data_IF_863021131621
#
_entry.id   IF_863021131621
#
_cell.length_a   1.000
_cell.length_b   1.000
_cell.length_c   1.000
_cell.angle_alpha   90.00
_cell.angle_beta   90.00
_cell.angle_gamma   90.00
#
_symmetry.space_group_name_H-M   'P 1'
#
loop_
_entity.id
_entity.type
_entity.pdbx_description
1 polymer ?
#
# COMPACT_ATOMS: atom_id res chain seq x y z
N UNK A 1 1.58 5.20 -3.20
CA UNK A 1 -0.04 5.59 -2.74
C UNK A 1 -0.73 5.43 -1.74
N UNK A 2 -0.65 3.98 -0.79
CA UNK A 2 -1.11 4.46 0.34
C UNK A 2 -0.70 5.44 1.61
N UNK A 3 0.14 6.71 0.96
CA UNK A 3 1.01 6.94 1.99
C UNK A 3 0.99 8.55 2.15
N UNK A 4 0.86 9.31 1.46
CA UNK A 4 0.57 10.82 1.40
C UNK A 4 0.08 11.36 2.78
N UNK A 5 -0.98 10.65 3.55
CA UNK A 5 -1.52 11.09 4.74
C UNK A 5 -0.82 9.72 5.84
N UNK A 6 -0.16 8.76 5.27
CA UNK A 6 0.56 7.92 6.10
C UNK A 6 1.56 8.70 6.94
N UNK A 7 2.34 9.45 5.81
CA UNK A 7 3.44 10.49 5.81
C UNK A 7 3.28 11.97 6.95
N UNK A 8 2.10 12.37 6.57
CA UNK A 8 1.23 13.80 7.19
C UNK A 8 1.65 12.92 8.99
N UNK A 9 1.36 11.86 9.71
CA UNK A 9 1.43 11.14 10.89
C UNK A 9 2.99 10.45 10.72
N UNK A 10 3.44 10.32 9.95
CA UNK A 10 4.86 9.70 9.97
C UNK A 10 6.23 11.39 10.24
N UNK A 11 5.60 12.65 9.87
CA UNK A 11 5.71 13.40 10.16
C UNK A 11 6.05 13.88 11.80
N UNK A 12 4.62 13.80 12.82
CA UNK A 12 4.51 13.44 14.00
C UNK A 12 5.66 12.43 14.70
N UNK A 13 5.67 11.67 13.56
CA UNK A 13 6.88 10.67 14.13
C UNK A 13 8.57 10.58 13.83
N UNK A 14 8.48 11.35 13.03
CA UNK A 14 9.90 12.03 12.58
C UNK A 14 10.04 13.24 13.48
N UNK A 15 9.51 13.91 14.16
CA UNK A 15 9.39 14.88 15.79
C UNK A 15 9.71 14.00 16.80
N UNK A 16 9.45 13.06 16.57
CA UNK A 16 9.93 11.62 17.56
C UNK A 16 11.02 11.27 17.32
N UNK A 17 11.71 11.22 16.31
CA UNK A 17 13.21 10.93 15.77
C UNK A 17 14.22 11.57 15.67
N UNK A 18 13.63 12.95 16.04
CA UNK A 18 14.80 13.73 16.07
C UNK A 18 15.44 14.38 17.44
N UNK A 19 15.55 12.87 18.58
CA UNK A 19 15.91 13.43 19.22
C UNK A 19 16.70 11.74 19.52
N UNK A 20 17.93 11.58 19.59
CA UNK A 20 18.69 10.57 20.63
C UNK A 20 17.76 9.92 21.77
N UNK A 21 18.62 8.60 22.23
CA UNK A 21 17.45 8.32 23.36
C UNK A 21 17.85 8.70 25.07
N UNK A 22 17.78 10.33 25.36
CA UNK A 22 17.87 10.38 26.79
C UNK A 22 16.92 11.57 26.91
N UNK A 23 15.83 11.87 27.53
CA UNK A 23 14.90 12.67 27.88
C UNK A 23 13.62 13.49 26.71
N UNK A 24 12.92 12.98 27.03
CA UNK A 24 11.57 13.56 26.12
C UNK A 24 11.48 14.98 26.54
N UNK A 25 11.24 16.05 25.52
CA UNK A 25 11.53 17.49 25.70
C UNK A 25 9.98 18.01 26.13
N UNK A 26 10.13 18.75 26.73
CA UNK A 26 8.57 19.36 27.33
C UNK A 26 8.14 20.13 25.48
N UNK A 27 8.68 20.22 24.50
CA UNK A 27 8.57 20.59 23.11
C UNK A 27 7.38 19.76 22.66
N UNK A 28 7.63 18.39 22.64
CA UNK A 28 7.58 17.13 22.06
C UNK A 28 5.63 17.21 22.41
N UNK A 29 5.27 17.39 23.79
CA UNK A 29 4.17 17.28 24.42
C UNK A 29 3.32 18.40 23.68
N UNK A 30 3.55 19.80 23.75
CA UNK A 30 3.10 20.48 22.83
C UNK A 30 2.94 20.39 20.97
N UNK A 31 4.07 19.74 20.66
CA UNK A 31 3.61 19.72 19.36
C UNK A 31 2.15 18.22 19.25
N UNK A 32 2.24 17.21 20.09
CA UNK A 32 0.99 16.37 20.14
C UNK A 32 -0.29 17.21 20.23
N UNK A 33 -0.37 17.93 21.21
CA UNK A 33 -1.12 19.03 21.61
C UNK A 33 -1.54 19.80 20.51
N UNK A 34 -0.90 20.47 19.92
CA UNK A 34 -0.90 21.18 18.68
C UNK A 34 -1.73 20.37 17.19
N UNK A 35 -1.19 19.14 17.17
CA UNK A 35 -1.83 18.27 16.00
C UNK A 35 -3.13 17.74 16.27
N UNK A 36 -3.65 17.72 17.43
CA UNK A 36 -4.44 17.00 17.84
C UNK A 36 -5.92 18.07 18.37
N UNK A 37 -5.25 19.82 18.08
CA UNK A 37 -6.58 20.38 17.92
C UNK A 37 -6.84 21.19 16.95
N UNK A 38 -6.55 20.57 16.08
CA UNK A 38 -7.00 20.86 14.06
C UNK A 38 -7.26 22.61 13.75
N UNK A 39 -6.53 23.18 14.36
CA UNK A 39 -6.14 24.54 13.64
C UNK A 39 -5.22 24.18 12.29
N UNK A 40 -5.89 23.65 11.27
CA UNK A 40 -5.13 23.82 10.32
C UNK A 40 -5.68 24.46 8.87
N UNK A 41 -4.61 25.55 9.06
CA UNK A 41 -5.15 26.37 7.72
C UNK A 41 -4.69 25.75 6.41
N UNK A 42 -5.55 25.06 5.73
CA UNK A 42 -5.80 24.98 4.55
C UNK A 42 -5.29 25.97 3.01
N UNK A 43 -4.01 26.19 2.45
CA UNK A 43 -4.17 27.26 2.02
C UNK A 43 -3.64 26.12 0.20
N UNK A 44 -5.31 26.29 -0.26
CA UNK A 44 -4.92 25.47 -2.17
C UNK A 44 -4.24 26.73 -2.62
N UNK A 45 -3.05 26.40 -2.95
CA UNK A 45 -2.43 27.02 -3.79
C UNK A 45 -2.17 26.32 -5.01
N UNK A 46 -3.14 26.99 -6.09
CA UNK A 46 -2.70 26.47 -7.45
C UNK A 46 -1.45 27.19 -7.85
N UNK A 47 -0.85 26.19 -8.61
CA UNK A 47 0.47 27.13 -8.97
C UNK A 47 0.33 27.33 -10.58
N UNK A 48 0.97 28.31 -10.79
CA UNK A 48 -0.21 29.01 -12.20
C UNK A 48 0.66 28.68 -13.18
N UNK A 49 1.82 27.38 -13.16
CA UNK A 49 2.91 26.88 -14.16
C UNK A 49 2.79 25.20 -13.98
N UNK A 50 2.07 24.35 -13.41
CA UNK A 50 1.87 22.87 -13.13
C UNK A 50 0.70 22.45 -13.16
N UNK A 51 0.23 21.49 -13.81
CA UNK A 51 -0.91 20.79 -14.19
C UNK A 51 -1.01 19.83 -12.80
N UNK A 52 -0.16 19.45 -12.25
CA UNK A 52 0.30 19.04 -10.78
C UNK A 52 -0.79 20.02 -9.40
N UNK A 53 -1.70 19.08 -9.05
CA UNK A 53 -2.32 19.43 -7.94
C UNK A 53 -1.47 19.28 -6.65
N UNK A 54 -1.75 19.86 -5.93
CA UNK A 54 -0.73 19.52 -4.59
C UNK A 54 -1.28 20.27 -3.26
N UNK A 55 -1.35 19.43 -2.33
CA UNK A 55 -1.54 19.96 -0.98
C UNK A 55 -0.61 20.42 -0.12
N UNK A 56 -0.51 21.78 0.35
CA UNK A 56 0.03 22.21 1.18
C UNK A 56 -0.47 22.35 2.57
N UNK A 57 0.53 21.90 3.60
CA UNK A 57 0.01 21.57 4.89
C UNK A 57 1.42 22.59 5.45
N UNK A 58 1.03 23.41 6.37
CA UNK A 58 1.79 24.73 7.24
C UNK A 58 1.20 24.32 8.79
N UNK A 59 1.97 23.46 9.61
CA UNK A 59 2.09 23.43 10.68
C UNK A 59 3.27 23.82 11.57
N UNK A 60 3.40 24.89 12.14
CA UNK A 60 4.43 25.93 12.80
C UNK A 60 5.43 25.90 12.01
N UNK A 61 6.50 25.26 12.32
CA UNK A 61 7.97 25.02 11.43
C UNK A 61 7.83 23.84 10.47
N UNK A 62 6.78 23.45 10.12
CA UNK A 62 6.66 22.04 9.10
C UNK A 62 5.82 22.27 7.95
N UNK A 63 6.76 22.24 7.08
CA UNK A 63 5.66 22.54 5.39
C UNK A 63 5.69 21.19 4.92
N UNK A 64 4.50 20.50 4.97
CA UNK A 64 4.54 19.22 3.73
C UNK A 64 3.69 19.64 2.98
N UNK A 65 4.25 19.11 1.73
CA UNK A 65 3.59 19.20 0.38
C UNK A 65 3.32 17.89 -0.11
N UNK A 66 2.47 17.53 -0.50
CA UNK A 66 1.60 16.08 -0.88
C UNK A 66 0.84 16.05 -2.41
N UNK A 67 1.33 15.53 -3.03
CA UNK A 67 0.75 14.65 -4.38
C UNK A 67 0.20 13.73 -4.09
N UNK A 68 -0.22 13.40 -5.58
CA UNK A 68 -0.86 11.96 -5.53
C UNK A 68 0.13 10.59 -5.53
N UNK A 69 1.69 11.00 -6.15
CA UNK A 69 3.14 10.51 -6.21
C UNK A 69 4.04 10.52 -5.64
N UNK A 70 4.07 11.58 -4.73
CA UNK A 70 4.86 12.16 -4.02
C UNK A 70 4.68 13.12 -2.26
N UNK A 71 5.79 12.88 -1.72
CA UNK A 71 5.38 13.40 -0.17
C UNK A 71 6.59 14.10 -0.53
N UNK A 72 7.09 15.71 0.27
CA UNK A 72 8.13 16.20 0.57
C UNK A 72 7.67 16.58 2.05
N UNK A 73 8.38 16.68 2.96
CA UNK A 73 8.13 17.11 3.93
C UNK A 73 9.45 17.93 4.83
N UNK A 74 9.21 19.33 4.94
CA UNK A 74 10.52 19.85 5.60
C UNK A 74 10.07 20.25 7.15
N UNK A 75 10.86 20.50 7.51
CA UNK A 75 11.14 20.75 8.84
C UNK A 75 12.38 22.00 8.99
N UNK A 76 11.72 22.61 9.36
CA UNK A 76 12.49 24.45 9.27
C UNK A 76 13.21 24.14 11.24
N UNK A 77 14.29 23.90 11.32
CA UNK A 77 14.95 23.73 12.37
C UNK A 77 15.13 24.98 12.28
N UNK A 78 15.20 25.50 13.78
CA UNK A 78 16.07 26.42 14.71
C UNK A 78 17.92 26.54 13.94
N UNK A 79 18.49 27.55 13.71
CA UNK A 79 19.85 27.87 13.86
C UNK A 79 20.38 26.69 15.06
N UNK A 80 21.53 26.23 13.70
CA UNK A 80 22.16 25.06 14.11
C UNK A 80 23.46 25.71 14.81
N UNK A 81 24.34 24.80 15.94
CA UNK A 81 25.66 26.00 16.90
C UNK A 81 26.28 26.56 16.31
N UNK A 82 26.02 26.69 14.85
CA UNK A 82 27.12 27.22 13.94
C UNK A 82 26.52 28.55 12.95
N UNK A 83 25.27 29.02 12.99
CA UNK A 83 24.58 29.96 12.86
C UNK A 83 23.92 29.73 11.80
N UNK A 84 24.22 28.37 10.97
CA UNK A 84 23.97 27.88 9.77
C UNK A 84 22.07 27.22 9.41
N UNK A 85 21.18 27.81 9.06
CA UNK A 85 20.23 27.21 8.61
C UNK A 85 20.12 26.63 7.52
N UNK A 86 19.99 25.16 8.33
CA UNK A 86 19.66 24.02 7.21
C UNK A 86 18.49 23.39 7.73
N UNK A 87 17.23 23.12 6.60
CA UNK A 87 16.49 22.16 6.70
C UNK A 87 16.42 20.69 6.75
N UNK A 88 16.15 20.38 7.37
CA UNK A 88 15.27 18.66 8.10
C UNK A 88 14.54 18.41 6.58
N UNK A 89 15.22 16.78 5.99
CA UNK A 89 13.83 17.03 4.65
C UNK A 89 13.76 15.42 4.39
N UNK A 90 12.31 15.06 4.15
CA UNK A 90 12.14 14.19 3.79
C UNK A 90 11.03 13.68 2.38
N UNK A 91 11.68 12.65 0.92
CA UNK A 91 11.08 12.93 0.83
C UNK A 91 10.65 11.31 0.09
N UNK A 92 9.67 11.07 -0.30
CA UNK A 92 9.45 9.82 -0.69
C UNK A 92 8.17 9.88 -2.16
N UNK A 93 8.84 9.06 -3.06
CA UNK A 93 8.08 9.52 -4.40
C UNK A 93 8.04 7.95 -5.04
N UNK A 94 6.45 7.98 -5.48
CA UNK A 94 6.26 6.65 -5.91
C UNK A 94 6.10 6.91 -7.61
N UNK A 95 6.85 6.37 -8.60
CA UNK A 95 6.79 6.08 -9.84
C UNK A 95 5.75 4.95 -10.55
N UNK A 96 5.33 4.84 -11.23
CA UNK A 96 4.65 3.83 -12.00
C UNK A 96 5.52 3.76 -13.40
N UNK A 97 5.90 2.06 -13.96
CA UNK A 97 5.52 2.14 -15.38
C UNK A 97 4.70 1.98 -16.15
N UNK A 98 4.96 1.98 -17.53
CA UNK A 98 3.44 1.40 -18.12
C UNK A 98 2.04 0.62 -17.73
N UNK A 99 3.49 -0.50 -17.25
CA UNK A 99 2.68 -1.80 -17.02
C UNK A 99 1.78 -1.57 -15.33
N UNK A 100 2.28 -0.29 -14.28
CA UNK A 100 1.49 -0.07 -13.37
C UNK A 100 2.53 -0.78 -12.35
N UNK A 101 3.92 -0.73 -12.25
CA UNK A 101 4.32 -1.16 -11.65
C UNK A 101 4.93 -0.44 -10.80
N UNK A 102 5.20 -0.33 -8.95
CA UNK A 102 5.38 0.67 -8.20
C UNK A 102 7.38 0.85 -8.28
N UNK A 103 7.37 1.52 -8.69
CA UNK A 103 9.41 1.84 -8.30
C UNK A 103 9.23 3.45 -7.06
N UNK A 104 9.78 2.61 -6.00
CA UNK A 104 9.55 3.59 -4.83
C UNK A 104 11.13 4.24 -4.74
N UNK A 105 11.18 5.40 -4.65
CA UNK A 105 12.19 6.52 -4.16
C UNK A 105 12.18 6.97 -2.52
N UNK A 106 12.74 6.77 -1.53
CA UNK A 106 12.89 7.30 -0.45
C UNK A 106 14.16 7.78 0.13
N UNK A 107 14.31 9.37 0.30
CA UNK A 107 15.02 9.86 0.58
C UNK A 107 14.85 11.19 2.34
N UNK A 108 15.96 10.39 3.07
CA UNK A 108 15.97 11.02 4.26
C UNK A 108 17.63 11.97 4.40
N UNK A 109 17.47 13.37 4.81
CA UNK A 109 18.78 14.41 4.96
C UNK A 109 18.27 15.53 5.06
N UNK A 110 19.49 16.38 5.11
CA UNK A 110 19.42 18.14 5.17
C UNK A 110 19.47 18.65 3.70
N UNK A 111 18.88 19.67 4.17
CA UNK A 111 18.61 20.81 2.41
C UNK A 111 19.14 22.27 3.03
N UNK A 112 19.70 23.17 2.26
CA UNK A 112 20.28 24.20 2.07
C UNK A 112 19.88 24.91 0.66
N UNK A 113 19.05 26.14 1.01
CA UNK A 113 18.50 26.96 -0.09
C UNK A 113 18.03 26.10 -1.31
N UNK A 114 17.65 24.89 -0.80
CA UNK A 114 16.53 23.94 -1.91
C UNK A 114 17.70 23.37 -2.77
N UNK A 115 18.11 22.76 -1.96
CA UNK A 115 19.79 22.06 -2.58
C UNK A 115 19.42 21.14 -1.25
N UNK A 116 20.28 19.77 -1.52
CA UNK A 116 21.25 18.74 -0.97
C UNK A 116 22.18 19.11 0.11
N UNK A 117 21.98 19.22 1.34
CA UNK A 117 23.42 19.60 1.92
C UNK A 117 23.42 18.75 3.31
N UNK A 118 24.71 18.61 4.14
CA UNK A 118 24.54 17.84 5.12
C UNK A 118 24.50 16.10 4.82
N UNK A 119 24.40 15.32 5.33
CA UNK A 119 23.80 14.04 5.24
C UNK A 119 22.51 13.15 5.05
N UNK A 120 23.02 12.64 4.02
CA UNK A 120 21.45 11.81 2.91
C UNK A 120 21.50 10.04 3.19
N UNK A 121 20.79 9.83 3.29
CA UNK A 121 19.77 8.17 3.67
C UNK A 121 18.98 8.18 1.92
N UNK A 122 19.08 6.96 1.46
CA UNK A 122 18.23 6.58 0.45
C UNK A 122 18.12 5.35 0.58
N UNK A 123 16.52 4.82 0.43
CA UNK A 123 16.22 3.57 0.66
C UNK A 123 15.61 3.19 -0.90
N UNK A 124 15.85 1.84 -0.61
CA UNK A 124 15.66 0.93 -1.89
C UNK A 124 14.41 0.45 -1.87
N UNK A 125 13.12 0.61 -1.89
CA UNK A 125 11.70 0.17 -2.26
C UNK A 125 11.14 -1.13 -0.90
N UNK A 126 10.84 -1.98 -1.06
CA UNK A 126 10.92 -3.02 0.19
C UNK A 126 11.69 -3.53 0.44
N UNK A 127 12.98 -3.09 0.51
CA UNK A 127 14.48 -3.63 0.95
C UNK A 127 14.57 -3.27 2.32
N UNK A 128 15.36 -4.01 2.96
CA UNK A 128 16.16 -3.08 3.94
C UNK A 128 17.38 -2.34 3.75
N UNK A 129 17.49 -2.58 2.87
CA UNK A 129 18.61 -1.72 1.73
C UNK A 129 18.82 -0.85 2.12
N UNK A 130 19.71 0.26 2.58
CA UNK A 130 19.59 1.32 2.84
C UNK A 130 21.18 1.55 2.24
N UNK A 131 21.04 2.91 1.46
CA UNK A 131 22.48 3.52 0.93
C UNK A 131 23.15 5.01 2.02
N UNK A 132 23.84 5.14 2.24
CA UNK A 132 24.36 6.13 2.94
C UNK A 132 25.06 7.35 2.14
N UNK A 133 24.32 8.08 1.70
CA UNK A 133 24.75 8.74 0.58
C UNK A 133 25.98 9.77 0.96
N UNK A 134 27.17 9.46 1.77
CA UNK A 134 27.72 10.52 2.46
C UNK A 134 27.53 11.74 2.78
N UNK A 135 28.12 12.96 2.53
CA UNK A 135 28.28 14.20 2.92
C UNK A 135 27.47 14.93 1.28
N UNK A 136 26.97 15.88 1.63
CA UNK A 136 26.33 16.73 0.41
C UNK A 136 27.07 18.39 1.06
N UNK A 137 26.90 19.16 -0.05
CA UNK A 137 27.22 20.38 -0.08
C UNK A 137 26.75 21.13 -1.05
N UNK A 138 25.75 21.92 -1.16
CA UNK A 138 24.70 22.62 -2.06
C UNK A 138 24.98 21.52 -3.64
N UNK A 139 24.52 20.65 -3.04
CA UNK A 139 23.77 19.73 -4.60
C UNK A 139 25.05 18.82 -4.76
N UNK A 140 25.81 18.71 -4.25
CA UNK A 140 27.24 17.83 -4.30
C UNK A 140 27.54 17.21 -3.59
N UNK A 141 27.54 15.75 -4.29
CA UNK A 141 28.10 14.73 -3.09
C UNK A 141 29.60 15.23 -2.99
N UNK A 142 29.96 15.02 -2.19
CA UNK A 142 31.25 15.25 -1.56
C UNK A 142 32.34 14.23 -1.47
N UNK A 143 33.27 14.16 -2.56
CA UNK A 143 33.70 12.88 -2.89
C UNK A 143 34.83 12.28 -1.70
N UNK A 144 34.08 11.34 -0.76
CA UNK A 144 35.35 10.80 0.09
C UNK A 144 36.18 10.07 0.24
N UNK A 145 37.24 11.13 0.03
CA UNK A 145 38.51 10.32 0.45
C UNK A 145 38.71 9.07 0.88
N UNK A 146 38.45 7.95 0.57
CA UNK A 146 38.56 6.52 1.21
C UNK A 146 38.88 6.42 2.80
N UNK A 147 38.69 7.44 3.85
CA UNK A 147 38.47 7.36 4.87
C UNK A 147 37.02 7.32 5.46
N UNK A 148 37.04 6.30 6.48
CA UNK A 148 35.13 6.08 7.25
C UNK A 148 34.37 4.59 6.10
N UNK A 149 35.41 3.93 5.84
CA UNK A 149 34.48 2.92 5.22
C UNK A 149 34.32 1.81 6.87
N UNK A 150 35.43 2.09 7.88
CA UNK A 150 35.13 1.36 9.03
C UNK A 150 33.37 1.50 9.81
N UNK A 151 32.42 2.31 9.31
CA UNK A 151 31.10 2.07 9.82
C UNK A 151 30.64 1.19 8.76
N UNK A 152 30.38 1.38 7.65
CA UNK A 152 29.85 0.50 6.65
C UNK A 152 30.05 -0.83 7.25
N UNK A 153 30.97 -1.46 7.51
CA UNK A 153 31.24 -2.94 7.94
C UNK A 153 30.49 -3.80 8.87
N UNK A 154 29.89 -3.14 9.30
CA UNK A 154 29.29 -3.60 10.29
C UNK A 154 27.38 -3.88 9.96
N UNK A 155 27.23 -3.71 8.69
CA UNK A 155 26.06 -4.23 8.24
C UNK A 155 25.93 -5.59 6.72
N UNK A 156 27.30 -6.86 7.52
CA UNK A 156 26.94 -7.97 6.83
C UNK A 156 25.51 -8.29 7.20
N UNK A 157 24.31 -7.70 6.10
CA UNK A 157 22.72 -8.43 6.17
C UNK A 157 23.18 -9.46 5.22
N UNK A 158 22.76 -10.67 5.44
CA UNK A 158 22.74 -11.53 4.28
C UNK A 158 21.86 -11.24 2.92
N UNK A 159 22.98 -11.35 1.99
CA UNK A 159 22.14 -10.80 1.24
C UNK A 159 21.40 -12.54 0.48
N UNK A 160 20.42 -12.56 1.00
CA UNK A 160 19.15 -13.67 0.65
C UNK A 160 18.64 -13.10 -1.03
N UNK A 161 19.38 -13.56 -1.78
CA UNK A 161 18.75 -13.64 -3.33
C UNK A 161 17.90 -13.90 -3.11
N UNK A 162 16.41 -12.85 -3.62
CA UNK A 162 14.99 -13.58 -3.73
C UNK A 162 14.97 -14.81 -4.40
N UNK A 163 14.41 -15.82 -3.73
CA UNK A 163 14.12 -16.67 -4.72
C UNK A 163 13.06 -17.02 -5.45
N UNK A 164 12.58 -16.85 -6.34
CA UNK A 164 11.79 -16.92 -7.77
C UNK A 164 11.60 -18.63 -7.78
N UNK A 165 10.11 -19.31 -7.44
CA UNK A 165 9.80 -19.98 -7.47
C UNK A 165 9.04 -20.25 -8.16
N UNK A 166 8.95 -21.69 -9.37
CA UNK A 166 7.93 -21.93 -10.45
C UNK A 166 7.25 -23.05 -9.48
N UNK A 167 6.19 -23.69 -9.66
CA UNK A 167 5.59 -24.57 -8.98
C UNK A 167 6.21 -25.71 -7.83
N UNK A 168 6.54 -24.57 -7.28
CA UNK A 168 6.98 -24.93 -6.00
C UNK A 168 8.94 -25.62 -6.20
N UNK A 169 9.26 -24.71 -7.22
CA UNK A 169 10.89 -25.00 -7.72
C UNK A 169 11.25 -23.82 -7.86
N UNK A 170 12.84 -23.66 -7.33
CA UNK A 170 13.42 -22.64 -7.23
C UNK A 170 14.30 -22.25 -8.21
N UNK A 171 14.40 -21.18 -9.55
CA UNK A 171 14.58 -20.99 -10.22
C UNK A 171 16.45 -20.54 -10.82
N UNK A 172 16.75 -20.35 -9.65
CA UNK A 172 18.21 -20.35 -9.93
C UNK A 172 18.87 -21.44 -9.69
N UNK A 173 18.38 -22.76 -10.04
CA UNK A 173 19.01 -23.77 -9.88
C UNK A 173 19.26 -24.56 -11.46
N UNK A 174 18.09 -23.97 -12.11
CA UNK A 174 17.96 -24.51 -13.90
C UNK A 174 18.85 -23.82 -15.08
N UNK A 175 19.60 -23.23 -14.27
CA UNK A 175 20.89 -22.61 -15.33
C UNK A 175 22.13 -23.60 -15.86
N UNK A 176 22.34 -24.97 -14.51
CA UNK A 176 23.16 -25.37 -14.84
C UNK A 176 22.81 -27.34 -14.29
N UNK A 177 22.63 -27.20 -16.00
CA UNK A 177 23.06 -28.65 -16.70
C UNK A 177 21.52 -29.82 -16.72
N UNK A 178 20.69 -29.72 -17.58
CA UNK A 178 20.11 -30.78 -18.37
C UNK A 178 19.24 -30.77 -19.33
N UNK A 179 19.38 -31.18 -20.67
CA UNK A 179 18.21 -31.04 -22.02
C UNK A 179 17.15 -30.33 -21.71
N UNK A 180 17.36 -29.33 -22.90
CA UNK A 180 16.72 -28.73 -23.80
C UNK A 180 15.58 -29.79 -24.39
N UNK A 181 14.08 -29.91 -23.36
CA UNK A 181 13.01 -29.97 -24.36
C UNK A 181 12.38 -28.62 -24.32
N UNK A 182 12.00 -28.37 -25.69
CA UNK A 182 11.23 -26.98 -25.79
C UNK A 182 9.95 -26.34 -25.14
N UNK A 183 10.09 -26.41 -23.79
CA UNK A 183 9.19 -25.53 -23.32
C UNK A 183 9.00 -24.23 -24.09
N UNK A 184 8.10 -24.10 -24.85
CA UNK A 184 7.15 -22.48 -25.12
C UNK A 184 7.40 -22.07 -24.31
N UNK A 185 8.36 -20.98 -24.41
CA UNK A 185 8.71 -19.65 -23.27
C UNK A 185 7.37 -19.22 -22.93
N UNK A 186 7.14 -19.76 -21.86
CA UNK A 186 5.74 -18.95 -21.92
C UNK A 186 6.19 -17.79 -21.99
N UNK A 187 5.31 -16.79 -22.15
CA UNK A 187 5.27 -15.27 -22.00
C UNK A 187 4.84 -14.90 -20.72
N UNK A 188 5.54 -14.18 -20.65
CA UNK A 188 5.44 -14.00 -18.70
C UNK A 188 5.89 -12.05 -18.79
N UNK A 189 4.55 -11.56 -18.55
CA UNK A 189 5.45 -10.30 -18.06
C UNK A 189 4.57 -9.96 -16.46
N UNK A 190 4.81 -8.66 -16.08
CA UNK A 190 5.44 -7.92 -14.99
C UNK A 190 3.50 -7.42 -14.69
N UNK A 191 2.44 -6.57 -14.44
CA UNK A 191 1.31 -5.70 -14.11
C UNK A 191 0.91 -6.21 -12.77
N UNK A 192 0.37 -4.87 -12.50
CA UNK A 192 0.38 -4.35 -10.79
C UNK A 192 1.08 -5.16 -10.38
N UNK A 193 2.44 -5.53 -10.33
CA UNK A 193 2.67 -6.02 -9.76
C UNK A 193 2.61 -7.39 -9.17
N UNK A 194 1.66 -8.61 -10.25
CA UNK A 194 1.82 -9.70 -10.72
C UNK A 194 2.68 -10.05 -11.84
N UNK A 195 2.81 -11.45 -11.65
CA UNK A 195 3.05 -11.38 -12.60
C UNK A 195 1.94 -12.92 -13.67
N UNK A 196 1.91 -12.53 -15.07
CA UNK A 196 0.92 -12.51 -15.43
C UNK A 196 1.34 -13.24 -16.79
N UNK A 197 0.58 -14.19 -17.23
CA UNK A 197 0.96 -15.09 -18.31
C UNK A 197 -0.27 -15.66 -19.32
N UNK A 198 0.55 -16.22 -20.59
CA UNK A 198 -0.70 -16.07 -21.52
C UNK A 198 -1.98 -17.05 -20.83
N UNK A 199 -0.92 -17.56 -19.98
CA UNK A 199 -2.07 -19.19 -19.46
C UNK A 199 -3.40 -18.36 -18.80
N UNK A 200 -2.99 -17.34 -17.99
CA UNK A 200 -4.14 -16.56 -17.20
C UNK A 200 -4.92 -15.69 -18.27
N UNK A 201 -4.16 -15.38 -19.45
CA UNK A 201 -5.11 -14.84 -20.51
C UNK A 201 -6.15 -15.72 -20.65
N UNK A 202 -5.79 -16.85 -21.12
CA UNK A 202 -6.81 -18.18 -21.68
C UNK A 202 -7.48 -18.10 -20.62
N UNK A 203 -7.27 -18.40 -18.83
CA UNK A 203 -8.31 -18.43 -17.98
C UNK A 203 -9.57 -17.76 -18.26
N UNK A 204 -9.15 -16.47 -18.63
CA UNK A 204 -10.58 -14.78 -18.80
C UNK A 204 -10.83 -15.65 -19.72
N UNK A 205 -10.92 -16.41 -21.09
CA UNK A 205 -11.27 -16.56 -22.09
C UNK A 205 -12.25 -17.72 -21.97
N UNK A 206 -11.80 -18.61 -20.87
CA UNK A 206 -12.92 -19.72 -20.82
C UNK A 206 -13.80 -19.82 -19.79
N UNK A 207 -14.55 -20.46 -19.74
CA UNK A 207 -16.15 -20.17 -19.29
C UNK A 207 -15.84 -20.92 -17.58
N UNK A 208 -15.52 -21.74 -18.08
CA UNK A 208 -15.12 -23.13 -16.57
C UNK A 208 -13.73 -23.13 -15.97
N UNK A 209 -12.97 -22.44 -15.72
CA UNK A 209 -11.83 -22.16 -14.77
C UNK A 209 -11.81 -21.25 -13.83
N UNK A 210 -11.00 -21.82 -13.31
CA UNK A 210 -10.95 -21.02 -11.83
C UNK A 210 -9.97 -20.07 -11.96
N UNK A 211 -10.24 -18.71 -11.51
CA UNK A 211 -9.25 -17.79 -11.65
C UNK A 211 -8.07 -18.15 -11.05
N UNK A 212 -6.47 -18.15 -11.14
CA UNK A 212 -5.46 -17.35 -10.41
C UNK A 212 -5.31 -16.50 -9.26
N UNK A 213 -4.41 -16.43 -8.58
CA UNK A 213 -4.24 -15.43 -7.35
C UNK A 213 -3.66 -14.30 -8.09
N UNK A 214 -2.82 -14.58 -9.41
CA UNK A 214 -2.11 -13.68 -9.98
C UNK A 214 -3.12 -12.56 -10.46
N UNK A 215 -4.59 -12.95 -11.40
CA UNK A 215 -5.38 -12.80 -12.24
C UNK A 215 -6.18 -11.40 -10.47
N UNK A 216 -6.48 -12.08 -9.78
CA UNK A 216 -7.38 -11.59 -8.53
C UNK A 216 -6.73 -10.51 -7.97
N UNK A 217 -5.35 -10.49 -7.90
CA UNK A 217 -4.49 -9.73 -7.03
C UNK A 217 -4.04 -8.84 -7.62
N UNK A 218 -4.03 -8.73 -8.94
CA UNK A 218 -3.59 -7.89 -9.87
C UNK A 218 -4.97 -6.73 -10.56
N UNK A 219 -5.95 -7.36 -10.23
CA UNK A 219 -7.40 -6.64 -9.90
C UNK A 219 -7.74 -5.88 -8.83
N UNK A 220 -7.52 -6.35 -7.57
CA UNK A 220 -7.17 -5.85 -6.38
C UNK A 220 -6.18 -4.59 -6.68
N UNK A 221 -5.38 -4.73 -7.18
CA UNK A 221 -4.37 -3.70 -7.13
C UNK A 221 -4.75 -2.62 -7.96
N UNK A 222 -4.85 -2.67 -9.14
CA UNK A 222 -6.08 -1.87 -9.91
C UNK A 222 -7.38 -1.33 -9.61
N UNK A 223 -7.76 -1.60 -8.50
CA UNK A 223 -8.56 -1.02 -7.93
C UNK A 223 -8.37 -0.16 -7.05
N UNK A 224 -7.32 -0.50 -6.02
CA UNK A 224 -6.48 0.45 -5.25
C UNK A 224 -6.47 1.26 -5.97
N UNK A 225 -5.60 1.37 -6.83
CA UNK A 225 -4.63 2.75 -7.61
C UNK A 225 -5.42 3.36 -8.41
N UNK A 226 -6.91 2.92 -8.89
CA UNK A 226 -7.71 3.57 -10.16
C UNK A 226 -8.72 4.34 -8.51
N UNK A 227 -9.00 3.99 -7.36
CA UNK A 227 -9.42 4.43 -6.19
C UNK A 227 -8.60 5.91 -5.72
N UNK A 228 -7.72 5.71 -5.35
CA UNK A 228 -6.66 6.23 -4.99
C UNK A 228 -6.49 7.53 -6.38
N UNK A 229 -6.26 7.33 -7.34
CA UNK A 229 -6.61 8.30 -8.69
C UNK A 229 -7.53 9.10 -8.42
N UNK A 230 -8.69 8.54 -8.27
CA UNK A 230 -10.34 9.18 -8.06
C UNK A 230 -10.49 10.01 -6.86
N UNK A 231 -9.81 9.42 -6.23
CA UNK A 231 -9.59 10.48 -4.56
C UNK A 231 -8.70 11.55 -4.35
N UNK A 232 -7.57 11.78 -5.03
CA UNK A 232 -6.72 12.68 -5.13
C UNK A 232 -7.20 13.61 -6.47
N UNK A 233 -7.87 13.27 -7.48
CA UNK A 233 -8.49 13.70 -8.92
C UNK A 233 -9.30 14.74 -8.20
N UNK A 234 -10.55 14.46 -7.63
CA UNK A 234 -12.01 14.48 -6.60
C UNK A 234 -11.51 15.26 -5.56
N UNK A 235 -10.80 15.74 -5.13
CA UNK A 235 -10.24 16.34 -3.56
C UNK A 235 -11.03 17.51 -2.93
N UNK A 236 -11.76 18.13 -4.33
CA UNK A 236 -12.74 18.81 -4.29
C UNK A 236 -14.09 18.99 -3.83
N UNK A 237 -14.37 17.51 -4.07
CA UNK A 237 -15.44 17.04 -4.19
C UNK A 237 -15.50 15.57 -2.16
N UNK A 238 -16.33 16.58 -1.62
CA UNK A 238 -16.18 16.10 -0.08
C UNK A 238 -16.85 14.54 -0.05
N UNK A 239 -16.72 13.75 -0.74
CA UNK A 239 -17.78 12.63 -0.60
C UNK A 239 -17.22 11.23 -1.44
N UNK A 240 -15.71 11.03 -2.10
CA UNK A 240 -14.87 10.10 -2.19
C UNK A 240 -14.59 9.41 -0.79
N UNK A 241 -15.19 7.86 -0.97
CA UNK A 241 -14.49 7.03 0.11
C UNK A 241 -13.21 6.33 -0.65
N UNK A 242 -12.00 6.72 0.66
CA UNK A 242 -10.85 6.06 0.11
C UNK A 242 -11.15 4.46 0.55
N UNK A 243 -10.92 3.22 -0.51
CA UNK A 243 -11.26 2.48 -0.25
C UNK A 243 -9.44 1.38 -0.84
N UNK A 244 -9.34 0.26 0.06
CA UNK A 244 -7.86 -0.15 -0.17
C UNK A 244 -8.51 -1.77 -0.22
N UNK A 245 -7.49 -2.71 -1.36
CA UNK A 245 -8.24 -3.70 -1.56
C UNK A 245 -6.90 -4.47 -1.54
N UNK A 246 -6.32 -5.79 -0.51
CA UNK A 246 -5.27 -5.82 -0.37
C UNK A 246 -5.23 -7.66 -1.10
N UNK A 247 -4.07 -8.08 -1.38
CA UNK A 247 -4.17 -9.56 -2.49
C UNK A 247 -3.90 -10.05 -1.37
N UNK A 248 -4.56 -11.65 -1.96
CA UNK A 248 -4.55 -12.57 -1.46
C UNK A 248 -3.53 -13.13 -0.84
N UNK A 249 -2.15 -13.17 -1.39
CA UNK A 249 -1.20 -13.37 -0.74
C UNK A 249 -0.66 -12.96 0.39
N UNK A 250 -1.14 -11.96 0.77
CA UNK A 250 -1.03 -11.17 2.29
C UNK A 250 -1.91 -12.00 3.04
N UNK A 251 -2.98 -12.65 3.28
CA UNK A 251 -3.96 -13.11 4.39
C UNK A 251 -3.81 -14.60 4.44
N UNK A 252 -3.33 -15.07 3.05
CA UNK A 252 -2.39 -16.58 3.12
C UNK A 252 -1.24 -16.53 4.20
N UNK A 253 -0.49 -15.60 3.98
CA UNK A 253 0.69 -15.57 4.92
C UNK A 253 0.36 -15.38 6.17
N UNK A 254 -0.61 -14.94 6.79
CA UNK A 254 -1.04 -14.15 8.42
C UNK A 254 -2.07 -15.79 8.61
N UNK A 255 -2.68 -16.14 7.98
CA UNK A 255 -2.81 -17.84 8.03
C UNK A 255 -2.05 -18.63 8.59
N UNK A 256 -0.90 -18.78 8.41
CA UNK A 256 0.07 -19.88 8.20
C UNK A 256 0.52 -19.09 9.45
N UNK A 257 0.90 -18.30 9.73
CA UNK A 257 1.41 -17.80 11.14
C UNK A 257 0.77 -17.39 12.21
N UNK A 258 1.59 -17.15 13.73
CA UNK A 258 0.96 -17.39 15.38
C UNK A 258 0.44 -15.65 14.66
N UNK A 259 -0.15 -15.32 16.20
CA UNK A 259 -0.65 -13.73 16.65
C UNK A 259 0.35 -12.61 16.32
N UNK A 260 1.20 -12.74 16.86
CA UNK A 260 2.49 -11.64 17.25
C UNK A 260 3.50 -11.49 15.68
N UNK A 261 3.21 -12.84 14.66
CA UNK A 261 4.33 -13.22 13.33
C UNK A 261 3.14 -12.32 12.62
N UNK A 262 1.52 -12.27 12.78
CA UNK A 262 0.50 -12.11 11.87
C UNK A 262 0.55 -10.73 11.70
N UNK A 263 0.63 -9.64 12.66
CA UNK A 263 0.55 -8.64 12.99
C UNK A 263 1.78 -7.39 12.60
N UNK A 264 3.05 -8.12 12.23
CA UNK A 264 3.81 -7.62 11.34
C UNK A 264 4.15 -8.39 10.15
N UNK A 265 3.56 -9.32 9.74
CA UNK A 265 3.44 -9.49 8.30
C UNK A 265 2.20 -8.16 7.43
N UNK A 266 1.01 -8.11 8.88
CA UNK A 266 0.11 -6.95 7.86
C UNK A 266 0.86 -5.58 7.79
N UNK A 267 1.61 -5.39 8.68
CA UNK A 267 2.52 -4.17 9.28
C UNK A 267 3.13 -4.22 8.22
N UNK A 268 4.36 -4.87 7.87
CA UNK A 268 5.20 -4.93 7.41
C UNK A 268 4.97 -5.10 5.69
N UNK A 269 4.22 -5.67 5.15
CA UNK A 269 2.90 -5.55 4.20
C UNK A 269 2.30 -3.89 3.69
N UNK A 270 2.06 -3.24 4.76
CA UNK A 270 1.91 -2.08 4.99
C UNK A 270 2.79 -0.30 4.89
N UNK A 271 3.87 -1.06 5.92
CA UNK A 271 4.42 -0.23 6.62
C UNK A 271 6.39 -0.81 6.36
N UNK A 272 6.79 -0.20 4.92
CA UNK A 272 7.66 -0.80 4.33
C UNK A 272 8.82 -0.50 5.07
N UNK A 273 9.17 0.20 6.20
CA UNK A 273 10.35 0.79 7.19
C UNK A 273 10.54 0.43 8.13
N UNK A 274 9.63 0.65 8.89
CA UNK A 274 9.41 0.06 10.38
C UNK A 274 7.78 -0.27 11.34
N UNK A 275 7.92 -0.70 12.27
CA UNK A 275 6.75 -1.10 13.09
C UNK A 275 6.37 0.47 13.77
N UNK A 276 5.43 0.77 12.92
CA UNK A 276 4.36 2.52 13.61
C UNK A 276 3.19 1.62 14.19
N UNK A 277 2.96 1.85 15.80
CA UNK A 277 1.35 1.62 16.44
C UNK A 277 0.83 2.92 15.67
N UNK A 278 -0.16 2.75 14.43
CA UNK A 278 -0.80 3.16 13.92
C UNK A 278 -2.01 2.25 13.41
N UNK A 279 -3.08 2.37 12.84
CA UNK A 279 -4.23 1.68 12.55
C UNK A 279 -4.30 2.55 11.24
N UNK A 280 -4.56 1.22 10.57
CA UNK A 280 -4.72 1.80 8.73
C UNK A 280 -6.05 2.71 8.83
N UNK A 281 -7.15 1.68 9.10
CA UNK A 281 -8.27 2.00 9.43
C UNK A 281 -8.82 3.48 9.42
N UNK A 282 -7.70 4.54 10.17
CA UNK A 282 -8.01 6.11 9.84
C UNK A 282 -7.81 6.65 8.81
N UNK A 283 -7.47 5.57 7.80
CA UNK A 283 -6.58 6.30 6.53
C UNK A 283 -7.96 6.09 5.44
N UNK A 284 -8.61 4.57 5.62
CA UNK A 284 -9.20 4.03 4.37
C UNK A 284 -11.06 3.96 4.86
N UNK A 285 -11.99 4.11 4.68
CA UNK A 285 -13.11 4.23 5.18
C UNK A 285 -13.25 2.20 5.21
N UNK A 286 -12.98 1.68 4.27
CA UNK A 286 -13.13 0.77 4.47
C UNK A 286 -11.70 -0.40 3.62
N UNK A 287 -11.43 -0.98 3.84
CA UNK A 287 -10.25 -2.30 3.97
C UNK A 287 -11.17 -3.01 3.59
N UNK A 288 -11.00 -3.67 2.13
CA UNK A 288 -10.74 -5.32 1.56
C UNK A 288 -9.55 -6.48 1.82
N UNK A 289 -9.97 -7.72 2.09
CA UNK A 289 -9.14 -8.23 2.37
C UNK A 289 -9.67 -9.74 0.76
N UNK A 290 -9.03 -9.68 -0.01
CA UNK A 290 -9.35 -10.69 -0.76
C UNK A 290 -8.66 -12.10 -0.10
N UNK A 291 -9.58 -13.09 0.53
CA UNK A 291 -9.23 -14.46 1.11
C UNK A 291 -9.43 -15.36 -0.13
N UNK A 292 -8.59 -16.58 -0.21
CA UNK A 292 -8.27 -18.14 -0.42
C UNK A 292 -8.38 -18.89 0.26
N UNK A 293 -9.02 -19.72 0.27
CA UNK A 293 -9.60 -20.62 1.40
C UNK A 293 -9.94 -22.03 0.54
N UNK A 294 -9.27 -23.19 1.10
CA UNK A 294 -9.28 -24.46 0.15
C UNK A 294 -9.92 -24.10 -1.57
N UNK A 295 -9.13 -23.23 -1.94
CA UNK A 295 -9.73 -22.71 -3.02
C UNK A 295 -10.66 -21.92 -3.56
N UNK A 296 -11.43 -21.50 -2.77
CA UNK A 296 -12.25 -20.80 -2.68
C UNK A 296 -12.18 -19.50 -2.84
N UNK A 297 -12.63 -18.86 -3.46
CA UNK A 297 -11.73 -17.46 -3.17
C UNK A 297 -13.79 -16.52 -2.78
N UNK A 298 -13.32 -15.49 -1.56
CA UNK A 298 -14.26 -14.73 -1.19
C UNK A 298 -14.00 -13.18 -0.79
N UNK A 299 -14.26 -12.10 -0.40
CA UNK A 299 -14.21 -11.03 -0.26
C UNK A 299 -14.41 -11.05 1.09
N UNK A 300 -13.44 -10.09 2.06
CA UNK A 300 -14.07 -9.62 3.62
C UNK A 300 -13.36 -7.98 3.72
N UNK A 301 -14.65 -7.43 3.68
CA UNK A 301 -14.35 -6.10 4.34
C UNK A 301 -14.49 -5.47 5.27
N UNK A 302 -13.56 -5.08 6.03
CA UNK A 302 -13.26 -4.33 7.32
C UNK A 302 -13.79 -2.70 7.05
N UNK A 303 -14.51 -2.18 8.01
CA UNK A 303 -14.90 -0.91 8.06
C UNK A 303 -15.15 -0.17 9.97
N UNK A 304 -14.99 1.08 9.98
CA UNK A 304 -15.17 1.54 11.12
C UNK A 304 -16.16 2.50 11.03
N UNK A 305 -16.98 2.43 11.91
CA UNK A 305 -17.89 2.34 12.68
C UNK A 305 -18.25 3.60 13.41
N UNK A 306 -19.24 4.40 13.95
CA UNK A 306 -19.11 5.34 15.16
C UNK A 306 -20.41 4.87 15.94
N UNK A 307 -20.28 3.94 16.56
CA UNK A 307 -21.89 4.00 17.33
C UNK A 307 -21.75 4.26 18.78
N UNK A 308 -22.59 5.13 19.34
CA UNK A 308 -22.69 5.98 20.44
C UNK A 308 -21.00 6.18 21.39
N UNK A 309 -21.23 7.45 21.07
CA UNK A 309 -19.71 7.63 21.32
C UNK A 309 -18.68 6.32 21.42
N UNK A 310 -18.38 5.96 20.88
CA UNK A 310 -17.80 4.83 20.47
C UNK A 310 -17.03 4.31 19.10
N UNK A 311 -15.82 3.99 18.87
CA UNK A 311 -15.64 3.50 17.40
C UNK A 311 -15.96 1.86 17.51
N UNK A 312 -16.43 1.30 16.21
CA UNK A 312 -16.11 -0.11 16.68
C UNK A 312 -15.92 -0.23 15.30
N UNK A 313 -15.31 -1.78 15.11
CA UNK A 313 -14.77 -2.40 13.83
C UNK A 313 -15.99 -3.51 12.78
N UNK A 314 -16.68 -3.09 11.90
CA UNK A 314 -17.67 -4.27 11.48
C UNK A 314 -16.74 -5.09 10.22
N UNK A 315 -16.87 -6.16 10.57
CA UNK A 315 -16.45 -6.95 8.91
C UNK A 315 -17.77 -6.46 8.61
N UNK A 316 -17.69 -7.41 7.24
CA UNK A 316 -18.33 -8.04 5.92
C UNK A 316 -17.98 -8.89 5.32
N UNK A 317 -18.47 -10.08 4.82
CA UNK A 317 -17.96 -11.31 4.33
C UNK A 317 -18.68 -11.29 3.08
N UNK A 318 -18.36 -11.46 1.72
CA UNK A 318 -18.78 -11.07 0.63
C UNK A 318 -18.68 -12.51 0.20
N UNK A 319 -19.31 -13.66 0.18
CA UNK A 319 -19.04 -15.01 -0.46
C UNK A 319 -20.23 -15.42 -1.03
N UNK A 320 -20.46 -16.19 -2.19
CA UNK A 320 -20.69 -16.41 -3.45
C UNK A 320 -21.61 -17.81 -2.82
N UNK A 321 -20.87 -18.52 -2.46
CA UNK A 321 -21.19 -20.24 -1.66
C UNK A 321 -21.29 -20.05 -0.09
N UNK A 322 -22.36 -20.10 -0.07
CA UNK A 322 -23.07 -20.65 1.20
C UNK A 322 -22.11 -21.44 2.05
N UNK A 323 -21.37 -21.13 3.35
CA UNK A 323 -20.88 -21.70 4.12
C UNK A 323 -21.32 -21.22 5.38
N UNK A 324 -21.29 -22.12 6.30
CA UNK A 324 -21.28 -22.01 7.83
C UNK A 324 -20.65 -21.23 8.50
N UNK A 325 -21.47 -20.39 9.77
CA UNK A 325 -20.39 -20.08 10.10
C UNK A 325 -18.77 -19.91 11.37
N UNK A 326 -18.97 -21.41 11.13
CA UNK A 326 -17.69 -22.15 11.75
C UNK A 326 -16.43 -22.14 10.41
N UNK A 327 -16.63 -21.64 9.19
CA UNK A 327 -15.49 -21.79 8.09
C UNK A 327 -15.05 -20.64 8.67
N UNK A 328 -15.08 -19.33 9.00
CA UNK A 328 -15.20 -17.71 9.16
C UNK A 328 -14.46 -17.94 10.15
N UNK A 329 -14.69 -18.54 11.23
CA UNK A 329 -14.07 -18.33 12.95
C UNK A 329 -12.01 -17.99 12.82
N UNK A 330 -11.80 -18.86 12.30
CA UNK A 330 -10.18 -18.76 12.46
C UNK A 330 -10.29 -16.94 11.32
N UNK A 331 -10.62 -17.05 10.29
CA UNK A 331 -10.40 -15.79 9.32
C UNK A 331 -10.83 -14.69 10.59
N UNK A 332 -12.06 -14.41 11.14
CA UNK A 332 -12.17 -13.48 12.21
C UNK A 332 -11.19 -13.69 13.11
N UNK A 333 -11.04 -14.39 13.55
CA UNK A 333 -9.73 -14.29 14.79
C UNK A 333 -9.00 -13.95 14.18
N UNK A 334 -8.26 -13.99 13.27
CA UNK A 334 -6.48 -13.11 12.76
C UNK A 334 -7.26 -11.78 12.87
N UNK A 335 -8.08 -11.61 11.47
CA UNK A 335 -8.92 -10.15 11.83
C UNK A 335 -8.88 -9.02 13.02
N UNK A 336 -9.38 -9.87 14.35
CA UNK A 336 -9.55 -9.51 15.49
C UNK A 336 -8.08 -9.16 16.07
N UNK A 337 -7.55 -10.08 15.81
CA UNK A 337 -6.17 -9.39 15.97
C UNK A 337 -5.21 -8.61 15.52
N UNK A 338 -5.61 -8.24 14.23
CA UNK A 338 -4.81 -6.83 13.50
C UNK A 338 -5.59 -5.38 14.22
N UNK A 339 -6.95 -5.77 14.39
CA UNK A 339 -8.00 -4.22 14.24
C UNK A 339 -8.48 -4.15 15.93
N UNK A 340 -7.51 -4.59 16.99
CA UNK A 340 -7.78 -4.41 18.21
C UNK A 340 -9.00 -3.40 18.11
N UNK A 341 -10.31 -4.58 19.37
CA UNK A 341 -11.41 -4.02 19.25
C UNK A 341 -12.79 -4.27 17.95
N UNK A 342 -12.47 -5.09 17.56
CA UNK A 342 -12.85 -6.32 16.74
C UNK A 342 -15.13 -6.35 18.17
N UNK A 343 -15.59 -5.53 17.70
CA UNK A 343 -17.05 -6.06 18.58
C UNK A 343 -18.04 -6.40 17.95
N UNK A 344 -18.18 -6.70 16.91
CA UNK A 344 -19.13 -7.09 15.49
C UNK A 344 -18.60 -7.71 14.38
N UNK A 345 -19.53 -8.53 14.01
CA UNK A 345 -18.70 -9.50 12.92
C UNK A 345 -20.59 -9.29 12.50
N UNK A 346 -20.60 -8.87 10.80
CA UNK A 346 -21.75 -8.93 10.27
C UNK A 346 -21.56 -9.62 9.18
N UNK A 347 -22.36 -11.07 8.96
CA UNK A 347 -21.91 -11.91 7.84
C UNK A 347 -23.03 -11.36 6.80
N UNK A 348 -22.58 -10.44 6.09
CA UNK A 348 -23.54 -10.07 4.92
C UNK A 348 -23.64 -10.78 4.08
N UNK A 349 -24.25 -11.84 3.91
CA UNK A 349 -24.74 -12.98 2.79
C UNK A 349 -25.10 -11.86 1.64
N UNK A 350 -24.58 -11.70 0.52
CA UNK A 350 -25.06 -10.94 -0.97
C UNK A 350 -25.88 -12.47 -1.12
N UNK A 351 -26.91 -12.43 -0.83
CA UNK A 351 -27.73 -13.72 -1.29
C UNK A 351 -28.25 -13.36 -2.82
N UNK A 352 -28.56 -12.07 -3.27
CA UNK A 352 -29.18 -11.93 -4.45
C UNK A 352 -28.34 -12.46 -5.63
N UNK A 353 -26.88 -13.20 -5.56
CA UNK A 353 -25.54 -13.23 -6.31
C UNK A 353 -25.14 -14.35 -5.64
N UNK A 354 -25.63 -15.48 -5.16
CA UNK A 354 -25.18 -17.03 -5.20
C UNK A 354 -24.89 -17.29 -6.33
N UNK A 355 -23.47 -18.17 -6.74
CA UNK A 355 -22.69 -19.02 -7.86
C UNK A 355 -23.70 -19.67 -7.78
N UNK A 356 -23.95 -20.54 -9.40
CA UNK A 356 -24.67 -21.83 -9.52
C UNK A 356 -23.31 -22.70 -9.82
N UNK A 357 -22.25 -22.51 -10.18
CA UNK A 357 -21.08 -23.34 -10.70
C UNK A 357 -20.33 -23.93 -9.40
N UNK A 358 -19.06 -24.17 -9.86
CA UNK A 358 -17.95 -24.64 -8.28
C UNK A 358 -16.86 -23.84 -8.93
N UNK A 359 -16.64 -22.93 -10.46
CA UNK A 359 -15.40 -22.27 -10.33
C UNK A 359 -15.52 -21.10 -10.31
N UNK A 360 -16.85 -20.11 -10.59
CA UNK A 360 -16.76 -18.70 -10.57
C UNK A 360 -16.67 -18.08 -9.30
N UNK A 361 -15.75 -18.76 -8.69
CA UNK A 361 -15.92 -17.88 -6.94
C UNK A 361 -14.91 -16.72 -6.83
N UNK A 362 -13.66 -16.93 -8.05
CA UNK A 362 -12.98 -15.75 -8.20
C UNK A 362 -13.85 -14.89 -8.88
N UNK A 363 -14.27 -15.03 -10.02
CA UNK A 363 -15.17 -13.96 -11.25
C UNK A 363 -15.86 -13.55 -9.78
N UNK A 364 -16.56 -14.00 -9.18
CA UNK A 364 -17.50 -13.19 -8.02
C UNK A 364 -16.95 -12.27 -7.19
N UNK A 365 -16.10 -12.89 -6.52
CA UNK A 365 -15.25 -12.34 -5.54
C UNK A 365 -14.30 -10.58 -6.27
N UNK A 366 -14.31 -10.82 -7.96
CA UNK A 366 -14.00 -9.82 -8.59
C UNK A 366 -15.27 -8.48 -8.98
N UNK A 367 -16.36 -9.75 -9.24
CA UNK A 367 -17.70 -8.74 -9.36
C UNK A 367 -17.42 -7.56 -7.97
N UNK A 368 -17.47 -8.38 -6.76
CA UNK A 368 -17.63 -7.70 -5.57
C UNK A 368 -16.86 -7.14 -4.91
N UNK A 369 -15.36 -7.05 -5.29
CA UNK A 369 -14.62 -6.04 -5.67
C UNK A 369 -14.97 -4.15 -6.53
N UNK A 370 -15.71 -4.72 -7.52
CA UNK A 370 -15.58 -3.75 -8.57
C UNK A 370 -17.58 -2.67 -7.84
N UNK A 371 -18.20 -3.77 -7.69
CA UNK A 371 -19.51 -3.31 -6.99
C UNK A 371 -18.86 -1.92 -5.80
N UNK A 372 -18.41 -2.43 -5.14
CA UNK A 372 -17.55 -1.69 -3.86
C UNK A 372 -16.58 -0.81 -4.22
N UNK A 373 -15.91 -0.63 -5.62
CA UNK A 373 -15.33 0.40 -5.83
C UNK A 373 -16.23 1.29 -6.58
N UNK A 374 -17.26 1.05 -7.45
CA UNK A 374 -18.25 2.01 -7.44
C UNK A 374 -19.04 2.52 -6.93
N UNK A 375 -19.29 2.21 -5.95
CA UNK A 375 -20.21 2.21 -4.91
C UNK A 375 -19.80 3.53 -3.96
N UNK A 376 -18.82 4.22 -4.21
CA UNK A 376 -17.46 5.28 -3.67
C UNK A 376 -17.97 6.29 -5.12
N UNK A 377 -18.38 6.25 -6.23
CA UNK A 377 -18.20 6.75 -6.54
C UNK A 377 -19.96 7.26 -6.97
N UNK A 378 -19.96 8.79 -7.81
CA UNK A 378 -21.14 9.48 -7.81
C UNK A 378 -22.00 8.79 -7.62
N UNK A 379 -23.31 9.06 -7.93
CA UNK A 379 -24.97 8.82 -8.62
C UNK A 379 -25.15 8.56 -9.72
N UNK A 380 -24.20 9.56 -10.59
CA UNK A 380 -24.25 9.37 -12.09
C UNK A 380 -23.59 8.11 -12.99
N UNK A 381 -22.87 7.32 -12.04
CA UNK A 381 -22.23 6.21 -12.47
C UNK A 381 -23.30 4.91 -12.15
N UNK A 382 -24.29 5.48 -11.17
CA UNK A 382 -24.95 3.95 -10.75
C UNK A 382 -25.83 3.65 -12.03
N UNK A 383 -26.45 4.39 -12.96
CA UNK A 383 -27.12 3.72 -13.64
C UNK A 383 -26.68 2.51 -14.37
N UNK A 384 -25.42 2.00 -14.38
CA UNK A 384 -24.37 1.48 -15.30
C UNK A 384 -24.30 0.13 -14.04
N UNK A 385 -24.75 -0.19 -13.33
CA UNK A 385 -25.01 -1.23 -12.07
C UNK A 385 -25.38 -2.31 -12.66
N UNK A 386 -27.02 -2.08 -13.14
CA UNK A 386 -27.40 -3.33 -13.48
C UNK A 386 -26.98 -4.59 -15.29
N UNK A 387 -26.11 -3.82 -15.42
CA UNK A 387 -25.15 -4.67 -16.34
C UNK A 387 -23.86 -5.45 -16.22
N UNK A 388 -23.37 -5.15 -14.71
CA UNK A 388 -22.24 -5.51 -14.31
C UNK A 388 -22.62 -7.32 -14.18
N UNK A 389 -21.68 -8.08 -14.80
CA UNK A 389 -22.22 -9.47 -14.06
C UNK A 389 -20.34 -9.78 -14.62
N UNK A 390 -20.40 -11.11 -14.35
CA UNK A 390 -19.12 -12.34 -14.30
C UNK A 390 -18.25 -12.18 -15.57
N UNK A 391 -19.33 -12.22 -16.51
CA UNK A 391 -18.55 -12.01 -17.79
C UNK A 391 -18.09 -10.89 -17.92
N UNK A 392 -18.95 -9.73 -18.12
CA UNK A 392 -18.19 -8.53 -18.09
C UNK A 392 -16.82 -8.37 -17.21
N UNK A 393 -16.84 -8.64 -15.86
CA UNK A 393 -15.31 -8.92 -15.49
C UNK A 393 -13.84 -9.65 -15.93
N UNK A 394 -14.71 -10.84 -16.60
CA UNK A 394 -13.89 -11.30 -17.28
C UNK A 394 -13.06 -10.96 -18.51
N UNK A 395 -13.91 -9.99 -19.27
CA UNK A 395 -13.85 -9.49 -20.41
C UNK A 395 -12.47 -7.92 -19.84
N UNK A 396 -12.98 -7.23 -18.78
CA UNK A 396 -12.61 -6.19 -18.05
C UNK A 396 -10.92 -6.64 -18.02
N UNK A 397 -11.27 -7.26 -17.00
CA UNK A 397 -9.60 -8.07 -16.66
C UNK A 397 -9.03 -8.40 -18.04
N UNK A 398 -9.53 -9.24 -18.82
CA UNK A 398 -8.51 -9.57 -20.17
C UNK A 398 -7.97 -8.50 -21.20
N UNK A 399 -8.75 -7.32 -21.33
CA UNK A 399 -8.61 -6.41 -21.57
C UNK A 399 -7.23 -5.12 -20.41
N UNK A 400 -7.22 -5.71 -19.28
CA UNK A 400 -6.62 -5.30 -18.43
C UNK A 400 -5.35 -5.10 -18.46
N UNK A 401 -5.22 -6.43 -18.37
CA UNK A 401 -4.18 -7.91 -18.68
C UNK A 401 -3.48 -8.28 -19.22
N UNK A 402 -3.86 -7.81 -20.77
CA UNK A 402 -3.23 -8.45 -22.00
C UNK A 402 -2.17 -7.20 -21.82
N UNK A 403 -1.16 -7.83 -22.75
CA UNK A 403 0.17 -7.29 -22.96
C UNK A 403 0.03 -6.35 -23.94
N UNK A 404 0.48 -5.36 -24.62
CA UNK A 404 -0.20 -3.93 -25.34
C UNK A 404 1.61 -4.06 -26.15
#
# INVERSE_FOLDING_TARGET
>A
MIFCYKLYQQCILICQWCGRPKKKSKSQKQIFELLANNNINLQNNNCPNSNEKYIIYLIKNIKIKATQNELLFHLNNQENQEGLQVEQFFHYKVEYDQDYNPKFYCYEGEMKNSDRHGYGISYYGKSEEIEYEGKWFNGQKEQIKKFDQQRIQDSKFFHQKIKIMENGVLINNLFKGTNQNQTSSRQIWIKFNQQISQLDLRILQQPQTYFTSNIIDAYASYLTIKNEQDFFQGFNQTNIKRKLFLPSSLFTNMWQNNNSIQKRIFQNYLLEYKYIDYQIIDIYQSIYFVINQEFHWYLVKIMKEKVINEYIYKIEIFDSIRHYDWYYKRMIKILSTLFNNLKQVYVNYNFNYLQKNTYDCGPWTCLNMKLEYLESISIQEKCQYNDINVEAIKLELFNLLKNT
#
